data_IF_714067377535
#
_entry.id   IF_714067377535
#
_cell.length_a   1.000
_cell.length_b   1.000
_cell.length_c   1.000
_cell.angle_alpha   90.00
_cell.angle_beta   90.00
_cell.angle_gamma   90.00
#
_symmetry.space_group_name_H-M   'P 1'
#
loop_
_entity.id
_entity.type
_entity.pdbx_description
1 polymer ?
#
# COMPACT_ATOMS: atom_id res chain seq x y z
N UNK A 1 47.32 -30.15 -22.25
CA UNK A 1 45.86 -30.30 -23.81
C UNK A 1 44.88 -29.64 -22.82
N UNK A 2 44.51 -28.30 -23.36
CA UNK A 2 43.37 -27.26 -22.84
C UNK A 2 42.72 -27.16 -21.30
N UNK A 3 43.45 -26.32 -21.11
CA UNK A 3 43.06 -25.72 -19.81
C UNK A 3 41.67 -24.70 -20.01
N UNK A 4 40.57 -24.53 -20.04
CA UNK A 4 39.59 -23.77 -19.61
C UNK A 4 39.23 -23.37 -18.32
N UNK A 5 39.45 -21.78 -18.28
CA UNK A 5 39.09 -21.27 -17.54
C UNK A 5 37.65 -20.33 -17.91
N UNK A 6 36.92 -20.85 -17.24
CA UNK A 6 35.51 -20.29 -17.36
C UNK A 6 35.23 -19.16 -16.87
N UNK A 7 34.83 -18.01 -17.29
CA UNK A 7 34.88 -16.55 -16.49
C UNK A 7 33.72 -16.43 -16.40
N UNK A 8 32.95 -16.67 -15.24
CA UNK A 8 30.99 -16.43 -14.75
C UNK A 8 31.25 -15.20 -13.67
N UNK A 9 30.80 -14.44 -15.51
CA UNK A 9 30.56 -13.05 -14.98
C UNK A 9 29.15 -12.82 -14.11
N UNK A 10 29.01 -12.76 -13.08
CA UNK A 10 28.12 -12.75 -11.84
C UNK A 10 27.61 -11.20 -11.79
N UNK A 11 27.01 -11.22 -13.03
CA UNK A 11 26.24 -9.63 -12.86
C UNK A 11 25.16 -9.72 -11.93
N UNK A 12 25.01 -9.60 -10.84
CA UNK A 12 24.59 -9.34 -9.44
C UNK A 12 23.72 -7.64 -10.77
N UNK A 13 22.99 -7.73 -11.06
CA UNK A 13 21.76 -7.19 -11.36
C UNK A 13 20.80 -7.30 -9.76
N UNK A 14 21.26 -6.71 -8.97
CA UNK A 14 20.39 -6.18 -7.91
C UNK A 14 19.58 -5.47 -8.70
N UNK A 15 18.33 -5.84 -8.99
CA UNK A 15 17.44 -5.33 -9.58
C UNK A 15 16.50 -5.10 -7.94
N UNK A 16 16.68 -3.96 -7.06
CA UNK A 16 16.61 -3.59 -5.95
C UNK A 16 15.03 -3.83 -6.03
N UNK A 17 14.32 -4.32 -5.56
CA UNK A 17 12.82 -5.07 -5.29
C UNK A 17 13.05 -4.77 -3.83
N UNK A 18 12.57 -3.49 -3.61
CA UNK A 18 12.28 -2.93 -2.33
C UNK A 18 13.88 -2.27 -1.49
N UNK A 19 14.21 -1.14 -1.98
CA UNK A 19 14.59 0.03 -1.34
C UNK A 19 13.39 0.78 -0.51
N UNK A 20 13.25 0.69 0.52
CA UNK A 20 12.64 1.78 1.09
C UNK A 20 12.87 3.05 0.35
N UNK A 21 11.36 3.64 -0.28
CA UNK A 21 11.68 5.23 -0.26
C UNK A 21 12.23 5.81 0.67
N UNK A 22 13.14 6.70 0.95
CA UNK A 22 13.44 6.73 1.95
C UNK A 22 12.84 7.86 2.38
N UNK A 23 12.28 7.65 3.30
CA UNK A 23 10.74 8.65 4.30
C UNK A 23 9.46 8.57 3.78
N UNK A 24 8.99 7.50 3.18
CA UNK A 24 7.82 6.73 3.15
C UNK A 24 7.32 6.15 4.08
N UNK A 25 6.15 6.30 4.34
CA UNK A 25 5.41 5.59 5.56
C UNK A 25 4.14 4.82 4.83
N UNK A 26 4.45 3.46 4.97
CA UNK A 26 3.61 2.64 4.02
C UNK A 26 2.23 2.49 5.42
N UNK A 27 0.95 2.86 4.60
CA UNK A 27 -0.19 2.95 5.20
C UNK A 27 -1.07 1.55 5.03
N UNK A 28 -1.13 1.43 3.70
CA UNK A 28 -2.10 0.23 3.26
C UNK A 28 -0.61 -0.87 2.65
N UNK A 29 -0.50 -2.27 3.17
CA UNK A 29 0.36 -2.97 3.21
C UNK A 29 -0.22 -4.37 3.07
N UNK A 30 -1.08 -4.45 2.39
CA UNK A 30 -1.77 -5.64 2.01
C UNK A 30 -2.71 -5.70 2.98
N UNK A 31 -2.89 -7.09 3.64
CA UNK A 31 -4.04 -7.47 5.14
C UNK A 31 -3.92 -6.62 6.12
N UNK A 32 -2.61 -6.62 6.37
CA UNK A 32 -1.85 -5.98 7.89
C UNK A 32 -1.97 -4.21 8.02
N UNK A 33 -2.26 -3.23 6.50
CA UNK A 33 -2.79 -2.37 6.38
C UNK A 33 -3.63 -1.83 7.40
N UNK A 34 -4.98 -2.51 7.45
CA UNK A 34 -6.40 -1.85 8.44
C UNK A 34 -5.78 -1.89 9.67
N UNK A 35 -4.69 -2.29 10.41
CA UNK A 35 -4.26 -2.09 11.71
C UNK A 35 -4.06 -0.81 11.73
N UNK A 36 -3.48 0.04 10.92
CA UNK A 36 -2.72 1.45 10.73
C UNK A 36 -4.50 2.49 11.19
N UNK A 37 -5.72 1.81 11.26
CA UNK A 37 -6.60 2.81 11.08
C UNK A 37 -7.89 2.15 12.13
N UNK A 38 -8.21 3.50 12.30
CA UNK A 38 -9.61 3.14 12.84
C UNK A 38 -10.56 3.60 12.23
N UNK A 39 -11.41 1.99 12.42
CA UNK A 39 -12.89 2.26 11.50
C UNK A 39 -14.29 2.56 12.34
N UNK A 40 -14.57 3.98 11.50
CA UNK A 40 -16.10 4.68 11.97
C UNK A 40 -16.97 4.25 11.12
N UNK A 41 -17.72 4.29 11.58
CA UNK A 41 -19.34 3.69 11.02
C UNK A 41 -19.70 2.51 10.23
N UNK A 42 -20.72 1.91 9.50
CA UNK A 42 -20.98 0.52 8.85
C UNK A 42 -20.37 0.14 7.89
N UNK A 43 -19.36 0.83 7.12
CA UNK A 43 -18.63 0.34 6.02
C UNK A 43 -18.10 -1.45 6.29
N UNK A 44 -18.03 -2.01 5.43
CA UNK A 44 -17.62 -3.65 5.79
C UNK A 44 -15.66 -3.32 5.47
N UNK A 45 -15.29 -2.57 5.94
CA UNK A 45 -13.82 -2.55 5.51
C UNK A 45 -13.38 -3.45 5.93
N UNK A 46 -12.61 -4.04 5.16
CA UNK A 46 -11.73 -5.75 4.72
C UNK A 46 -10.54 -5.15 3.73
N UNK A 47 -9.47 -6.53 4.07
CA UNK A 47 -8.34 -6.60 3.13
C UNK A 47 -9.04 -7.57 2.03
N UNK A 48 -8.61 -7.79 0.83
CA UNK A 48 -8.24 -8.31 -0.10
C UNK A 48 -7.88 -7.99 -1.54
N UNK A 49 -7.20 -9.24 -1.78
CA UNK A 49 -6.08 -9.02 -3.05
C UNK A 49 -5.31 -8.14 -2.72
N UNK A 50 -4.43 -8.08 -1.79
CA UNK A 50 -3.48 -6.70 -1.55
C UNK A 50 -4.11 -5.61 -1.72
N UNK A 51 -5.44 -5.19 -1.05
CA UNK A 51 -6.06 -3.77 -1.26
C UNK A 51 -6.99 -3.98 0.04
N UNK A 52 -7.50 -2.19 0.78
CA UNK A 52 -8.60 -2.40 1.50
C UNK A 52 -9.76 -1.75 0.54
N UNK A 53 -10.41 -2.85 0.91
CA UNK A 53 -12.07 -2.79 0.12
C UNK A 53 -13.10 -2.91 1.10
N UNK A 54 -14.13 -1.66 0.18
CA UNK A 54 -15.48 -1.81 1.28
C UNK A 54 -16.17 -1.66 0.10
N UNK A 55 -17.85 -2.37 0.07
CA UNK A 55 -18.94 -2.64 -0.75
C UNK A 55 -20.49 -2.30 -0.08
N UNK A 56 -19.98 -2.87 0.83
CA UNK A 56 -21.27 -2.88 1.52
C UNK A 56 -21.00 -2.04 2.80
N UNK A 57 -22.85 -1.53 3.69
CA UNK A 57 -22.69 -0.98 4.81
C UNK A 57 -23.33 0.64 4.27
N UNK A 58 -23.61 1.03 5.33
CA UNK A 58 -24.25 2.94 5.43
C UNK A 58 -23.14 3.84 5.19
N UNK A 59 -22.32 3.20 4.94
CA UNK A 59 -20.85 4.83 4.90
C UNK A 59 -19.90 4.39 6.19
N UNK A 60 -18.96 4.76 6.06
CA UNK A 60 -18.23 4.80 7.20
C UNK A 60 -16.74 5.25 6.67
N UNK A 61 -16.09 5.60 7.64
CA UNK A 61 -14.26 5.89 7.06
C UNK A 61 -13.14 5.15 8.09
N UNK A 62 -12.32 4.98 6.94
CA UNK A 62 -10.90 4.87 7.95
C UNK A 62 -10.06 5.99 8.24
N UNK A 63 -9.68 6.33 9.31
CA UNK A 63 -8.65 6.92 9.59
C UNK A 63 -7.23 6.43 10.60
N UNK A 64 -6.67 7.48 9.87
CA UNK A 64 -4.83 6.85 10.20
C UNK A 64 -5.23 6.75 11.92
N UNK A 65 -4.35 5.97 12.48
CA UNK A 65 -4.16 6.34 14.10
C UNK A 65 -3.48 7.24 14.06
N UNK A 66 -2.15 7.41 13.12
CA UNK A 66 -1.20 8.62 13.39
C UNK A 66 -2.09 9.73 12.90
N UNK A 67 -1.60 11.38 13.35
CA UNK A 67 -1.51 12.61 12.94
C UNK A 67 -0.26 13.20 11.63
N UNK A 68 -0.78 13.64 10.81
CA UNK A 68 -0.05 13.90 10.04
C UNK A 68 -0.25 15.62 9.68
N UNK A 69 1.31 16.77 9.75
CA UNK A 69 0.84 17.83 9.17
C UNK A 69 1.45 18.26 8.08
N UNK A 70 2.40 18.12 7.76
CA UNK A 70 3.32 18.26 6.59
C UNK A 70 3.01 17.60 6.06
N UNK A 71 3.18 16.80 4.81
CA UNK A 71 2.98 15.27 4.17
C UNK A 71 2.98 15.34 2.95
N UNK A 72 3.13 14.01 2.16
CA UNK A 72 2.93 14.17 0.30
C UNK A 72 2.00 12.47 0.50
N UNK A 73 0.98 12.63 0.11
CA UNK A 73 0.63 11.28 -0.24
C UNK A 73 0.37 10.79 -1.65
N UNK A 74 1.03 9.66 -1.96
CA UNK A 74 0.38 8.97 -3.23
C UNK A 74 -0.65 7.75 -2.59
N UNK A 75 -1.47 7.64 -3.15
CA UNK A 75 -2.52 6.86 -3.23
C UNK A 75 -3.30 6.28 -4.65
N UNK A 76 -3.67 4.94 -4.30
CA UNK A 76 -4.61 4.46 -5.82
C UNK A 76 -5.68 3.52 -5.35
N UNK A 77 -6.70 4.08 -6.12
CA UNK A 77 -8.34 3.73 -5.50
C UNK A 77 -8.92 3.16 -7.03
N UNK A 78 -9.74 2.10 -6.43
CA UNK A 78 -10.37 1.94 -7.76
C UNK A 78 -11.97 2.17 -7.19
N UNK A 79 -12.72 2.41 -7.69
CA UNK A 79 -14.16 2.89 -7.81
C UNK A 79 -15.11 2.61 -9.13
N UNK A 80 -15.93 1.59 -8.06
CA UNK A 80 -17.19 1.72 -9.37
C UNK A 80 -17.60 2.83 -9.39
N UNK A 81 -18.79 2.70 -10.44
CA UNK A 81 -19.40 3.84 -11.44
C UNK A 81 -20.23 4.89 -10.57
N UNK A 82 -20.77 3.70 -9.22
CA UNK A 82 -21.96 4.40 -8.22
C UNK A 82 -20.97 4.92 -6.99
N UNK A 83 -20.01 4.86 -6.89
CA UNK A 83 -19.41 5.04 -5.70
C UNK A 83 -19.18 6.48 -5.60
N UNK A 84 -19.38 6.65 -3.92
CA UNK A 84 -19.19 8.46 -3.75
C UNK A 84 -18.69 7.72 -2.71
N UNK A 85 -17.17 8.29 -2.40
CA UNK A 85 -16.24 8.69 -1.56
C UNK A 85 -14.74 9.10 -2.11
N UNK A 86 -14.08 9.42 -1.14
CA UNK A 86 -12.92 10.66 -1.33
C UNK A 86 -11.53 10.10 -0.44
N UNK A 87 -10.63 10.90 -0.47
CA UNK A 87 -9.71 11.19 0.65
C UNK A 87 -9.41 12.64 1.32
N UNK A 88 -9.91 11.88 2.71
CA UNK A 88 -9.75 13.44 3.72
C UNK A 88 -8.56 13.78 4.13
N UNK A 89 -8.23 15.14 4.28
CA UNK A 89 -7.08 15.78 4.42
C UNK A 89 -7.46 16.86 5.73
N UNK A 90 -6.85 17.32 6.43
CA UNK A 90 -6.83 18.30 7.02
C UNK A 90 -6.00 19.06 7.13
#
# INVERSE_FOLDING_TARGET
MLLVVGLTVLGCADVSFGQPDAGWTTLIDGATGLDKWDRIGDANWRAEDGAIVADKGKGGFLVSKNSYKDFQIRAEFWADHTTNSGIFIR
#
